data_IF_406984846868
#
_entry.id   IF_406984846868
#
_cell.length_a   1.000
_cell.length_b   1.000
_cell.length_c   1.000
_cell.angle_alpha   90.00
_cell.angle_beta   90.00
_cell.angle_gamma   90.00
#
_symmetry.space_group_name_H-M   'P 1'
#
loop_
_entity.id
_entity.type
_entity.pdbx_description
1 polymer ?
#
# COMPACT_ATOMS: atom_id res chain seq x y z
N UNK A 1 31.66 22.64 -39.67
CA UNK A 1 31.53 21.63 -38.30
C UNK A 1 30.27 22.26 -37.55
N UNK A 2 29.57 21.42 -37.82
CA UNK A 2 28.20 21.89 -36.87
C UNK A 2 28.14 21.72 -35.42
N UNK A 3 27.91 22.56 -35.00
CA UNK A 3 28.35 22.17 -33.41
C UNK A 3 26.22 21.55 -32.97
N UNK A 4 27.12 20.18 -32.24
CA UNK A 4 25.57 19.18 -31.85
C UNK A 4 25.21 19.98 -30.68
N UNK A 5 25.74 20.66 -30.23
CA UNK A 5 25.10 21.51 -29.21
C UNK A 5 23.76 22.79 -28.92
N UNK A 6 23.80 23.38 -29.98
CA UNK A 6 23.01 24.42 -30.50
C UNK A 6 21.57 23.39 -30.96
N UNK A 7 21.21 22.66 -31.32
CA UNK A 7 20.28 21.59 -32.03
C UNK A 7 19.41 21.10 -30.73
N UNK A 8 20.36 20.68 -29.86
CA UNK A 8 19.91 19.96 -28.53
C UNK A 8 18.69 20.92 -27.78
N UNK A 9 19.26 22.32 -27.58
CA UNK A 9 18.81 23.38 -27.02
C UNK A 9 17.57 23.98 -27.74
N UNK A 10 17.43 24.24 -28.77
CA UNK A 10 16.16 24.35 -29.67
C UNK A 10 14.81 23.78 -29.17
N UNK A 11 15.59 21.97 -30.03
CA UNK A 11 14.69 20.82 -29.59
C UNK A 11 13.88 20.64 -27.66
N UNK A 12 14.60 21.55 -26.91
CA UNK A 12 14.66 21.33 -25.75
C UNK A 12 13.40 22.41 -25.00
N UNK A 13 13.68 23.63 -25.66
CA UNK A 13 12.47 25.05 -25.47
C UNK A 13 10.67 24.39 -26.01
N UNK A 14 11.11 23.84 -27.42
CA UNK A 14 10.27 23.60 -27.91
C UNK A 14 8.76 22.55 -27.32
N UNK A 15 9.71 21.20 -26.49
CA UNK A 15 8.99 20.52 -25.54
C UNK A 15 8.49 21.42 -24.93
N UNK A 16 9.04 21.82 -24.33
CA UNK A 16 8.83 22.87 -23.00
C UNK A 16 7.00 23.62 -23.22
N UNK A 17 7.19 24.21 -24.19
CA UNK A 17 6.15 24.75 -24.30
C UNK A 17 4.41 24.05 -24.84
N UNK A 18 4.50 22.34 -25.15
CA UNK A 18 3.51 20.97 -25.38
C UNK A 18 3.36 20.73 -24.23
N UNK A 19 3.82 20.71 -22.98
CA UNK A 19 2.88 20.53 -21.87
C UNK A 19 2.17 21.62 -21.16
N UNK A 20 2.06 22.62 -21.38
CA UNK A 20 1.46 23.67 -20.41
C UNK A 20 0.65 23.87 -20.58
N UNK A 21 -0.71 23.48 -22.05
CA UNK A 21 -2.02 23.38 -22.78
C UNK A 21 -2.93 22.72 -22.66
N UNK A 22 -2.65 21.64 -21.53
CA UNK A 22 -3.17 20.19 -21.94
C UNK A 22 -3.77 20.89 -20.54
N UNK A 23 -5.32 21.98 -20.68
CA UNK A 23 -6.08 22.23 -19.73
C UNK A 23 -7.31 21.07 -19.37
N UNK A 24 -7.36 20.86 -18.02
CA UNK A 24 -8.07 19.80 -17.93
C UNK A 24 -9.42 20.79 -17.70
N UNK A 25 -9.95 20.60 -18.77
CA UNK A 25 -11.62 20.78 -18.81
C UNK A 25 -12.53 20.20 -17.78
N UNK A 26 -12.69 20.48 -16.57
CA UNK A 26 -13.73 19.60 -15.81
C UNK A 26 -14.92 20.54 -15.75
N UNK A 27 -15.76 19.37 -16.12
CA UNK A 27 -17.25 19.45 -17.16
C UNK A 27 -18.22 19.83 -15.15
N UNK A 28 -19.01 20.97 -15.19
CA UNK A 28 -20.06 20.91 -13.74
C UNK A 28 -20.27 19.83 -13.08
N UNK A 29 -20.63 19.37 -12.22
CA UNK A 29 -21.78 18.08 -11.84
C UNK A 29 -22.47 18.61 -12.09
N UNK A 30 -23.97 18.02 -12.86
CA UNK A 30 -24.90 17.75 -12.57
C UNK A 30 -25.97 17.39 -11.31
N UNK A 31 -26.40 18.87 -11.02
CA UNK A 31 -27.11 18.87 -9.80
C UNK A 31 -28.53 18.89 -10.29
N UNK A 32 -28.68 17.32 -10.34
CA UNK A 32 -30.18 17.07 -10.06
C UNK A 32 -30.66 16.72 -8.51
N UNK A 33 -31.96 17.48 -8.06
CA UNK A 33 -31.84 16.99 -6.66
C UNK A 33 -32.19 16.12 -6.24
N UNK A 34 -31.72 15.31 -5.34
CA UNK A 34 -31.79 14.36 -4.44
C UNK A 34 -33.14 14.43 -3.40
N UNK A 35 -33.96 13.98 -3.68
CA UNK A 35 -35.12 13.36 -2.56
C UNK A 35 -34.60 13.90 -1.15
N UNK A 36 -35.05 14.11 -0.40
CA UNK A 36 -34.77 14.37 1.35
C UNK A 36 -34.75 12.42 1.54
N UNK A 37 -33.76 12.66 1.99
CA UNK A 37 -33.53 11.29 3.00
C UNK A 37 -33.47 11.20 4.14
N UNK A 38 -35.20 10.80 4.40
CA UNK A 38 -34.98 10.80 5.91
C UNK A 38 -33.83 10.83 6.96
N UNK A 39 -33.69 11.38 8.63
CA UNK A 39 -32.49 10.63 8.93
C UNK A 39 -33.03 9.24 9.65
N UNK A 40 -31.95 8.37 9.42
CA UNK A 40 -32.63 7.14 9.76
C UNK A 40 -31.21 6.97 10.86
N UNK A 41 -31.90 7.42 12.47
CA UNK A 41 -31.74 7.60 13.27
C UNK A 41 -31.28 5.78 13.27
N UNK A 42 -29.30 5.61 13.08
CA UNK A 42 -29.08 3.87 13.50
C UNK A 42 -28.42 4.76 14.80
N UNK A 43 -28.90 3.57 15.83
CA UNK A 43 -28.41 3.46 17.32
C UNK A 43 -26.99 2.80 16.94
N UNK A 44 -26.20 2.88 17.18
CA UNK A 44 -24.53 2.79 17.40
C UNK A 44 -24.54 1.94 18.51
N UNK A 45 -25.41 0.70 17.64
CA UNK A 45 -24.87 -0.81 18.53
C UNK A 45 -23.26 -0.58 18.73
N UNK A 46 -23.05 -0.80 19.94
CA UNK A 46 -21.04 -0.95 19.62
C UNK A 46 -20.43 -1.82 19.36
N UNK A 47 -20.46 -1.82 18.37
CA UNK A 47 -19.81 -2.94 17.35
C UNK A 47 -18.50 -3.49 18.08
N UNK A 48 -19.12 -5.03 18.56
CA UNK A 48 -17.99 -5.77 18.97
C UNK A 48 -16.59 -5.34 18.24
N UNK A 49 -15.68 -4.98 18.88
CA UNK A 49 -14.60 -3.91 17.94
C UNK A 49 -13.88 -5.51 17.83
N UNK A 50 -13.84 -5.39 16.13
CA UNK A 50 -13.17 -6.64 15.76
C UNK A 50 -11.64 -6.63 16.01
N UNK A 51 -11.72 -7.87 16.55
CA UNK A 51 -9.74 -8.03 16.24
C UNK A 51 -9.03 -8.67 15.46
N UNK A 52 -8.47 -7.70 14.52
CA UNK A 52 -7.61 -8.03 13.45
C UNK A 52 -6.34 -7.20 13.13
N UNK A 53 -5.64 -7.85 12.48
CA UNK A 53 -4.51 -7.28 11.96
C UNK A 53 -4.71 -5.56 11.52
N UNK A 54 -3.71 -4.46 12.00
CA UNK A 54 -3.67 -3.06 12.22
C UNK A 54 -3.32 -3.01 11.01
N UNK A 55 -2.19 -3.24 10.38
CA UNK A 55 -1.54 -3.06 9.27
C UNK A 55 -1.81 -3.47 8.18
N UNK A 56 -1.86 -2.95 7.18
CA UNK A 56 -1.99 -3.71 5.51
C UNK A 56 -1.25 -4.57 5.12
N UNK A 57 0.44 -4.32 5.35
CA UNK A 57 1.09 -4.48 4.47
C UNK A 57 2.41 -4.82 5.29
N UNK A 58 3.50 -5.79 4.73
CA UNK A 58 4.68 -5.64 5.16
C UNK A 58 4.82 -6.94 6.93
N UNK A 59 6.01 -6.83 7.69
CA UNK A 59 6.02 -7.98 8.34
C UNK A 59 6.05 -7.36 9.85
N UNK A 60 5.52 -6.05 10.07
CA UNK A 60 5.22 -4.90 11.16
C UNK A 60 3.87 -5.20 11.45
N UNK A 61 3.46 -6.53 12.12
CA UNK A 61 2.14 -7.19 12.58
C UNK A 61 1.46 -6.61 13.50
N UNK A 62 0.93 -5.98 14.05
CA UNK A 62 -0.03 -5.46 15.12
C UNK A 62 -1.30 -5.82 15.20
N UNK A 63 -2.06 -6.33 16.27
CA UNK A 63 -3.46 -6.60 16.39
C UNK A 63 -3.90 -5.63 17.45
N UNK A 64 -5.22 -5.50 16.97
CA UNK A 64 -5.99 -4.50 17.14
C UNK A 64 -7.38 -4.15 17.13
N UNK A 65 -8.00 -3.52 18.23
CA UNK A 65 -9.24 -3.09 17.25
C UNK A 65 -9.75 -1.93 16.45
N UNK A 66 -10.65 -2.63 15.18
CA UNK A 66 -10.42 -1.85 14.01
C UNK A 66 -9.49 -2.23 12.76
N UNK A 67 -9.50 -3.47 12.65
CA UNK A 67 -8.82 -3.70 11.32
C UNK A 67 -9.35 -3.31 10.01
N UNK A 68 -8.59 -2.59 8.97
CA UNK A 68 -8.69 -2.21 7.74
C UNK A 68 -9.44 -3.05 7.16
N UNK A 69 -11.11 -2.72 6.86
CA UNK A 69 -11.87 -4.08 5.73
C UNK A 69 -11.71 -4.20 4.46
N UNK A 70 -10.38 -3.03 3.73
CA UNK A 70 -9.55 -2.54 2.70
C UNK A 70 -8.74 -2.69 2.63
N UNK A 71 -7.47 -3.46 2.08
CA UNK A 71 -6.19 -2.30 2.01
C UNK A 71 -6.17 -2.27 0.33
N UNK A 72 -4.79 -1.54 0.25
CA UNK A 72 -4.57 -1.84 -1.24
C UNK A 72 -3.82 -2.78 -2.19
N UNK A 73 -4.10 -2.51 -3.20
CA UNK A 73 -3.21 -3.83 -4.22
C UNK A 73 -1.57 -3.47 -4.16
N UNK A 74 -1.49 -2.50 -3.38
CA UNK A 74 -0.10 -2.93 -2.98
C UNK A 74 0.75 -3.97 -2.51
N UNK A 75 1.65 -4.26 -3.19
CA UNK A 75 3.12 -5.94 -2.50
C UNK A 75 3.68 -5.11 -1.48
N UNK A 76 4.43 -4.93 -0.21
CA UNK A 76 5.33 -4.64 0.45
C UNK A 76 6.18 -6.26 0.60
N UNK A 77 7.35 -6.06 0.78
CA UNK A 77 8.06 -7.02 1.50
C UNK A 77 8.11 -7.73 2.46
N UNK A 78 7.65 -8.83 2.23
CA UNK A 78 7.22 -9.84 4.06
C UNK A 78 5.30 -9.89 3.75
N UNK A 79 4.57 -9.21 2.42
CA UNK A 79 3.40 -9.46 2.79
C UNK A 79 3.25 -10.55 2.42
N UNK A 80 3.85 -11.93 2.21
CA UNK A 80 3.64 -13.35 2.10
C UNK A 80 3.97 -14.06 3.41
N UNK A 81 4.78 -13.35 4.52
CA UNK A 81 4.07 -14.04 5.80
C UNK A 81 3.43 -13.56 6.28
N UNK A 82 2.55 -12.64 6.12
CA UNK A 82 1.03 -12.35 6.52
C UNK A 82 0.17 -13.43 6.86
N UNK A 83 0.42 -14.63 6.09
CA UNK A 83 -0.65 -15.70 6.05
C UNK A 83 -0.64 -16.88 7.11
N UNK A 84 1.22 -16.39 7.73
CA UNK A 84 1.59 -17.57 9.11
C UNK A 84 0.78 -16.47 10.29
N UNK A 85 0.30 -15.53 10.44
CA UNK A 85 0.07 -15.02 11.32
C UNK A 85 -1.56 -14.21 11.36
N UNK A 86 -1.99 -14.51 12.30
CA UNK A 86 -3.41 -14.11 13.11
C UNK A 86 -3.38 -13.38 14.20
N UNK A 87 -4.64 -12.65 14.53
CA UNK A 87 -4.91 -12.04 15.42
C UNK A 87 -6.34 -13.03 16.53
N UNK A 88 -5.81 -13.16 17.64
CA UNK A 88 -6.39 -14.11 18.68
C UNK A 88 -6.98 -13.18 19.90
N UNK A 89 -8.44 -13.67 20.12
CA UNK A 89 -9.20 -12.66 21.27
C UNK A 89 -9.90 -13.73 22.23
N UNK A 90 -9.24 -15.10 22.39
CA UNK A 90 -9.97 -15.93 23.35
C UNK A 90 -9.90 -15.72 24.80
N UNK A 91 -8.51 -14.57 25.00
CA UNK A 91 -8.15 -14.19 26.02
C UNK A 91 -9.07 -12.98 27.00
N UNK A 92 -9.94 -12.00 26.10
CA UNK A 92 -10.10 -11.26 26.59
C UNK A 92 -9.44 -9.95 26.23
N UNK A 93 -8.22 -10.11 25.15
CA UNK A 93 -7.25 -9.14 24.78
C UNK A 93 -6.87 -9.99 23.21
N UNK A 94 -6.96 -8.74 22.29
CA UNK A 94 -6.69 -9.01 21.08
C UNK A 94 -4.99 -9.29 20.69
N UNK A 95 -4.63 -10.45 20.67
CA UNK A 95 -3.12 -10.92 20.17
C UNK A 95 -2.49 -10.95 18.90
N UNK A 96 -1.27 -11.25 19.21
CA UNK A 96 -0.87 -11.74 17.81
C UNK A 96 0.01 -13.10 17.61
N UNK A 97 -1.07 -14.20 17.09
CA UNK A 97 -0.60 -15.57 17.49
C UNK A 97 0.04 -15.80 15.81
N UNK A 98 1.25 -16.12 16.22
CA UNK A 98 2.16 -16.78 14.74
C UNK A 98 2.74 -18.02 14.67
N UNK A 99 2.39 -18.90 13.87
CA UNK A 99 2.80 -19.69 13.59
C UNK A 99 4.22 -19.87 13.25
N UNK A 100 5.22 -21.36 13.40
CA UNK A 100 6.46 -21.22 13.72
C UNK A 100 6.82 -21.10 11.77
N UNK A 101 5.85 -21.20 10.88
CA UNK A 101 5.97 -20.92 9.47
C UNK A 101 6.51 -19.22 9.62
N UNK A 102 5.98 -18.27 10.27
CA UNK A 102 5.52 -16.84 10.42
C UNK A 102 7.47 -16.46 10.38
N UNK A 103 8.03 -17.17 11.81
CA UNK A 103 9.30 -16.51 12.20
C UNK A 103 10.76 -17.10 10.60
N UNK A 104 10.46 -18.25 10.06
CA UNK A 104 10.88 -18.41 9.17
C UNK A 104 11.26 -17.64 7.93
N UNK A 105 9.57 -17.48 7.74
CA UNK A 105 9.41 -16.40 6.38
C UNK A 105 9.86 -15.50 6.90
N UNK A 106 9.91 -14.62 7.82
CA UNK A 106 10.30 -13.66 8.81
C UNK A 106 11.83 -12.96 8.60
N UNK A 107 12.48 -14.32 9.22
CA UNK A 107 13.90 -14.56 8.55
C UNK A 107 14.27 -14.64 7.35
N UNK A 108 13.75 -15.27 6.65
CA UNK A 108 14.08 -15.37 5.11
C UNK A 108 14.06 -13.95 4.49
N UNK A 109 13.15 -13.19 4.67
CA UNK A 109 12.55 -11.65 3.97
C UNK A 109 13.76 -10.48 5.03
N UNK A 110 13.66 -10.91 5.84
CA UNK A 110 14.94 -9.66 6.83
C UNK A 110 16.31 -10.19 5.68
N UNK A 111 16.97 -11.43 5.77
CA UNK A 111 18.04 -11.33 4.65
C UNK A 111 18.00 -11.07 3.55
N UNK A 112 16.89 -10.59 3.03
CA UNK A 112 16.47 -10.26 1.47
C UNK A 112 16.33 -8.62 1.58
N UNK A 113 15.92 -8.66 2.97
CA UNK A 113 15.83 -6.58 2.83
C UNK A 113 17.52 -6.33 3.12
N UNK A 114 18.53 -6.99 3.89
CA UNK A 114 19.61 -6.40 3.41
C UNK A 114 20.44 -6.44 2.20
N UNK A 115 20.18 -7.33 1.47
CA UNK A 115 20.89 -6.81 0.05
C UNK A 115 20.43 -5.72 -0.48
N UNK A 116 19.47 -5.01 0.08
CA UNK A 116 19.10 -3.45 -0.69
C UNK A 116 20.48 -2.89 -0.63
N UNK A 117 21.17 -3.13 0.48
CA UNK A 117 22.43 -2.33 0.42
C UNK A 117 23.26 -2.52 -0.72
N UNK A 118 23.67 -3.84 -1.15
CA UNK A 118 24.78 -3.84 -2.21
C UNK A 118 24.24 -4.39 -3.34
N UNK A 119 22.65 -3.92 -3.65
CA UNK A 119 22.17 -4.49 -5.25
C UNK A 119 21.86 -2.77 -5.50
N UNK A 120 22.26 -2.45 -7.03
CA UNK A 120 21.65 -1.27 -7.82
C UNK A 120 20.31 -1.53 -8.13
N UNK A 121 19.93 -2.98 -8.03
CA UNK A 121 18.63 -3.23 -8.48
C UNK A 121 17.57 -3.83 -7.41
N UNK A 122 16.74 -2.94 -7.35
CA UNK A 122 15.58 -2.91 -5.92
C UNK A 122 14.96 -4.36 -6.24
N UNK A 123 14.86 -4.83 -7.67
CA UNK A 123 14.05 -5.85 -7.73
C UNK A 123 14.24 -7.18 -7.31
N UNK A 124 15.77 -7.13 -7.36
CA UNK A 124 16.48 -8.70 -6.51
C UNK A 124 16.13 -8.78 -5.28
N UNK A 125 15.97 -7.93 -4.42
CA UNK A 125 14.97 -7.75 -2.82
C UNK A 125 13.79 -9.11 -3.44
N UNK A 126 12.93 -8.37 -3.96
CA UNK A 126 11.63 -9.24 -4.14
C UNK A 126 12.14 -10.84 -4.80
N UNK A 127 12.76 -10.82 -5.65
CA UNK A 127 13.28 -12.07 -6.58
C UNK A 127 13.85 -13.21 -5.21
N UNK A 128 14.50 -12.34 -4.45
CA UNK A 128 14.77 -13.61 -3.21
C UNK A 128 13.56 -13.42 -2.14
N UNK A 129 13.12 -12.88 -2.03
CA UNK A 129 11.80 -13.12 -1.63
C UNK A 129 11.02 -14.05 -1.95
N UNK A 130 10.73 -14.07 -3.42
CA UNK A 130 10.08 -15.39 -3.69
C UNK A 130 10.71 -16.64 -3.47
N UNK A 131 11.88 -16.26 -3.37
CA UNK A 131 12.47 -18.46 -2.64
C UNK A 131 12.38 -18.00 -1.32
N UNK A 132 12.07 -17.41 -0.79
CA UNK A 132 11.18 -17.87 0.59
C UNK A 132 9.55 -18.35 0.24
#
# INVERSE_FOLDING_TARGET
>A
MKHPVVQSLLVFELLTAVVLFAGCVSAPPDTKPVPPVSPVTTALVPSESSCGITSCHGLDLACGANPPEVCTMEYRLGDKCRQYARCDSSGGSCTLVTDPQFTTCKACVERCAAIKSTTADPSMVFECESKC
#
